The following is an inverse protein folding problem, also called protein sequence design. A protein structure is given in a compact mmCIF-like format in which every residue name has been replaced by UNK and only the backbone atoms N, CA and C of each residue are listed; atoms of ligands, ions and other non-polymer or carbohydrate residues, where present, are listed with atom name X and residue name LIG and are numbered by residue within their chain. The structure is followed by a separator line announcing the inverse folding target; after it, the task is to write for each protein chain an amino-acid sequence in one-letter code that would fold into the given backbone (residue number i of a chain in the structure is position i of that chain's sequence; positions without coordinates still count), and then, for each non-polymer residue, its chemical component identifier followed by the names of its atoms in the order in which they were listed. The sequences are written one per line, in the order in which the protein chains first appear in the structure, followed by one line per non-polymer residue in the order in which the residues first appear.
data_IF_376617416945
#
_entry.id   IF_376617416945
#
_cell.length_a   1.000
_cell.length_b   1.000
_cell.length_c   1.000
_cell.angle_alpha   90.00
_cell.angle_beta   90.00
_cell.angle_gamma   90.00
#
_symmetry.space_group_name_H-M   'P 1'
#
loop_
_entity.id
_entity.type
_entity.pdbx_description
1 polymer ?
#
# COMPACT_ATOMS: atom_id res chain seq x y z
N UNK A 1 -6.51 -43.52 16.66
CA UNK A 1 -6.37 -42.88 15.57
C UNK A 1 -6.32 -41.39 15.73
N UNK A 2 -6.04 -40.34 15.01
CA UNK A 2 -5.65 -38.95 14.87
C UNK A 2 -4.82 -38.59 15.57
N UNK A 3 -3.26 -38.06 14.89
CA UNK A 3 -2.05 -37.42 15.42
C UNK A 3 -1.46 -37.18 13.98
N UNK A 4 -1.73 -36.40 13.13
CA UNK A 4 -0.90 -36.28 12.25
C UNK A 4 -1.32 -35.54 11.30
N UNK A 5 -2.42 -33.85 11.68
CA UNK A 5 -3.01 -33.23 10.66
C UNK A 5 -2.41 -31.60 10.73
N UNK A 6 -2.16 -31.39 12.21
CA UNK A 6 -1.54 -29.79 12.84
C UNK A 6 -0.61 -29.23 11.99
N UNK A 7 0.34 -30.20 11.50
CA UNK A 7 1.83 -29.87 11.25
C UNK A 7 1.78 -29.28 9.40
N UNK A 8 0.81 -29.57 8.56
CA UNK A 8 1.18 -29.58 7.35
C UNK A 8 0.21 -27.98 7.22
N UNK A 9 -0.77 -28.16 7.96
CA UNK A 9 -1.56 -26.37 7.87
C UNK A 9 -0.76 -25.38 9.02
N UNK A 10 -0.13 -25.63 9.35
CA UNK A 10 0.69 -24.58 9.96
C UNK A 10 2.28 -24.11 8.99
N UNK A 11 2.62 -25.35 8.64
CA UNK A 11 3.84 -25.04 7.92
C UNK A 11 3.16 -24.06 6.60
N UNK A 12 1.76 -24.69 5.97
CA UNK A 12 1.03 -23.88 4.35
C UNK A 12 0.42 -22.45 5.00
N UNK A 13 0.04 -22.13 6.64
CA UNK A 13 -0.15 -20.79 7.22
C UNK A 13 1.16 -19.76 6.72
N UNK A 14 2.56 -20.31 7.69
CA UNK A 14 3.54 -19.68 7.83
C UNK A 14 4.26 -19.10 6.24
N UNK A 15 4.25 -20.20 5.24
CA UNK A 15 4.49 -19.78 4.22
C UNK A 15 3.10 -18.61 3.70
N UNK A 16 2.13 -18.86 3.54
CA UNK A 16 0.88 -18.06 2.75
C UNK A 16 1.44 -16.92 3.42
N UNK A 17 1.80 -16.57 4.99
CA UNK A 17 2.13 -14.98 5.85
C UNK A 17 2.98 -14.68 5.42
N UNK A 18 4.30 -15.16 4.68
CA UNK A 18 5.55 -14.92 4.73
C UNK A 18 5.23 -14.05 2.79
N UNK A 19 4.34 -14.62 2.08
CA UNK A 19 4.26 -14.27 0.85
C UNK A 19 3.53 -13.22 0.91
N UNK A 20 2.23 -12.84 1.80
CA UNK A 20 1.36 -11.83 1.74
C UNK A 20 2.20 -10.78 2.43
N UNK A 21 3.04 -10.60 3.51
CA UNK A 21 4.14 -9.74 4.05
C UNK A 21 4.95 -9.47 2.75
N UNK A 22 5.70 -10.05 2.23
CA UNK A 22 6.59 -9.46 1.40
C UNK A 22 5.91 -8.79 0.23
N UNK A 23 4.91 -8.96 -0.38
CA UNK A 23 4.30 -8.52 -1.13
C UNK A 23 3.83 -6.65 -0.49
N UNK A 24 3.41 -6.74 0.92
CA UNK A 24 2.51 -5.74 1.60
C UNK A 24 3.92 -4.67 1.32
N UNK A 25 5.03 -5.29 1.65
CA UNK A 25 6.08 -4.53 2.14
C UNK A 25 7.06 -4.09 0.68
N UNK A 26 6.57 -4.69 -0.77
CA UNK A 26 7.03 -4.00 -2.10
C UNK A 26 6.17 -2.66 -2.17
N UNK A 27 5.09 -3.16 -1.75
CA UNK A 27 3.78 -1.68 -2.12
C UNK A 27 4.15 -0.85 -1.45
N UNK A 28 4.27 -0.93 -0.14
CA UNK A 28 4.65 -0.15 0.98
C UNK A 28 5.59 1.18 0.51
N UNK A 29 7.31 0.02 -0.25
CA UNK A 29 8.15 0.45 -0.64
C UNK A 29 7.91 1.38 -1.81
N UNK A 30 7.42 1.22 -2.99
CA UNK A 30 6.64 1.70 -4.06
C UNK A 30 6.08 3.07 -3.28
N UNK A 31 5.01 2.94 -2.60
CA UNK A 31 4.54 3.99 -2.02
C UNK A 31 5.41 5.01 -1.41
N UNK A 32 6.43 4.79 -0.48
CA UNK A 32 6.98 5.50 0.13
C UNK A 32 7.71 6.35 -0.90
N UNK A 33 8.23 5.59 -2.03
CA UNK A 33 9.35 6.29 -2.77
C UNK A 33 8.78 7.43 -3.90
N UNK A 34 7.83 7.02 -4.01
CA UNK A 34 6.85 8.50 -4.80
C UNK A 34 6.30 9.61 -3.48
N UNK A 35 5.76 9.15 -2.98
CA UNK A 35 5.80 10.18 -1.17
C UNK A 35 7.05 11.18 -0.86
N UNK A 36 8.42 10.16 -1.27
CA UNK A 36 9.35 11.53 -1.04
C UNK A 36 9.61 12.01 -2.47
N UNK A 37 9.25 11.95 -3.74
CA UNK A 37 9.45 12.49 -4.89
C UNK A 37 9.52 12.01 -5.88
N UNK A 38 10.33 10.31 -5.99
CA UNK A 38 10.50 9.55 -6.90
C UNK A 38 9.25 9.16 -7.47
N UNK A 39 9.29 9.93 -9.04
CA UNK A 39 7.63 9.74 -9.44
C UNK A 39 7.79 8.63 -10.38
N UNK A 40 8.29 7.94 -10.75
CA UNK A 40 8.88 6.94 -11.37
C UNK A 40 9.93 5.39 -10.93
N UNK A 41 9.63 5.06 -9.43
CA UNK A 41 10.37 4.35 -9.28
C UNK A 41 10.97 3.42 -9.87
N UNK A 42 12.08 2.86 -10.04
CA UNK A 42 12.02 1.18 -11.01
C UNK A 42 11.66 0.13 -10.13
N UNK A 43 12.13 -1.13 -10.41
CA UNK A 43 12.01 -2.50 -9.96
C UNK A 43 13.05 -2.47 -8.71
N UNK A 44 14.30 -2.23 -9.51
CA UNK A 44 15.54 -1.84 -8.26
C UNK A 44 15.24 -0.98 -6.94
N UNK A 45 14.93 0.27 -7.18
CA UNK A 45 15.05 1.28 -5.92
C UNK A 45 13.55 0.65 -5.30
N UNK A 46 12.80 -0.07 -6.00
CA UNK A 46 11.57 -0.57 -4.96
C UNK A 46 12.32 -1.80 -4.10
N UNK A 47 13.11 -2.53 -4.97
CA UNK A 47 13.40 -3.86 -4.18
C UNK A 47 14.24 -3.60 -3.19
N UNK A 48 15.77 -2.51 -3.09
CA UNK A 48 16.69 -2.10 -2.64
C UNK A 48 15.93 -1.37 -1.10
N UNK A 49 14.65 -0.48 -1.46
CA UNK A 49 13.74 -0.32 -0.24
C UNK A 49 12.86 -1.10 0.31
N UNK A 50 12.39 -1.96 -0.14
CA UNK A 50 11.78 -2.95 0.41
C UNK A 50 12.57 -4.10 1.10
N UNK A 51 13.60 -4.41 1.02
CA UNK A 51 14.70 -4.99 1.77
C UNK A 51 14.52 -6.18 1.04
N UNK A 52 14.24 -6.52 -0.04
CA UNK A 52 14.23 -7.58 -0.65
C UNK A 52 15.17 -7.60 -1.96
N UNK A 53 15.54 -9.02 -2.75
CA UNK A 53 16.22 -9.14 -4.32
C UNK A 53 14.99 -8.79 -5.07
N UNK A 54 15.45 -8.68 -6.42
CA UNK A 54 14.96 -7.95 -8.02
C UNK A 54 14.10 -9.26 -8.43
N UNK A 55 14.68 -10.61 -8.05
CA UNK A 55 13.68 -11.55 -8.46
C UNK A 55 12.53 -12.05 -7.13
N UNK A 56 12.76 -11.69 -5.95
CA UNK A 56 11.23 -11.11 -5.08
C UNK A 56 10.59 -10.31 -5.48
N UNK A 57 10.66 -9.25 -6.32
CA UNK A 57 9.75 -8.39 -6.69
C UNK A 57 9.17 -9.00 -8.02
N UNK A 58 9.68 -9.60 -8.76
CA UNK A 58 9.31 -10.13 -9.96
C UNK A 58 8.71 -11.56 -9.97
N UNK A 59 8.55 -12.37 -8.66
CA UNK A 59 7.81 -13.40 -8.33
C UNK A 59 6.65 -13.37 -7.86
N UNK A 60 6.14 -11.95 -7.35
CA UNK A 60 5.20 -11.48 -6.46
C UNK A 60 4.38 -10.56 -7.17
N UNK A 61 5.09 -9.59 -8.35
CA UNK A 61 4.44 -9.16 -9.64
C UNK A 61 4.95 -9.43 -11.02
N UNK A 62 4.28 -9.60 -11.69
CA UNK A 62 4.81 -9.96 -13.00
C UNK A 62 5.55 -8.88 -13.71
N UNK A 63 5.04 -7.90 -13.42
CA UNK A 63 5.69 -6.35 -14.01
C UNK A 63 5.17 -5.38 -13.60
N UNK A 64 6.42 -3.83 -13.46
CA UNK A 64 5.89 -2.93 -12.97
C UNK A 64 4.17 -2.30 -12.63
N UNK A 65 3.29 -2.27 -14.04
CA UNK A 65 2.51 -2.00 -14.29
C UNK A 65 1.49 -2.36 -12.83
N UNK A 66 1.41 -4.24 -13.38
CA UNK A 66 0.53 -4.63 -11.63
C UNK A 66 1.02 -4.56 -10.53
N UNK A 67 2.10 -3.64 -9.85
CA UNK A 67 2.63 -3.17 -8.86
C UNK A 67 1.86 -1.89 -8.77
N UNK A 68 2.15 -1.15 -9.99
CA UNK A 68 1.64 0.68 -9.84
C UNK A 68 -0.46 -0.20 -9.41
N UNK A 69 -0.76 -0.79 -10.45
CA UNK A 69 -2.46 -0.86 -9.86
C UNK A 69 -2.80 -1.77 -8.73
N UNK A 70 -2.16 -2.22 -8.19
CA UNK A 70 -1.88 -2.74 -6.44
C UNK A 70 -1.39 -1.38 -5.38
N UNK A 71 -0.81 -0.43 -5.95
CA UNK A 71 -1.06 0.75 -5.29
C UNK A 71 -2.35 1.35 -5.34
N UNK A 72 -2.34 1.99 -6.58
CA UNK A 72 -3.73 1.97 -7.27
C UNK A 72 -5.38 1.84 -6.21
N UNK A 73 -5.07 0.64 -6.07
CA UNK A 73 -5.60 0.07 -5.08
C UNK A 73 -6.30 0.67 -4.11
N UNK A 74 -4.98 -0.01 -3.28
CA UNK A 74 -4.08 0.73 -1.78
C UNK A 74 -5.03 2.17 -1.76
N UNK A 75 -4.59 2.84 -2.81
CA UNK A 75 -4.82 4.53 -2.54
C UNK A 75 -6.12 4.76 -2.49
N UNK A 76 -7.08 3.82 -3.53
CA UNK A 76 -8.38 3.95 -3.66
C UNK A 76 -8.72 3.80 -2.04
N UNK A 77 -8.46 2.47 -2.02
CA UNK A 77 -9.27 1.87 -0.10
C UNK A 77 -8.81 3.21 0.66
N UNK A 78 -7.77 3.63 0.69
CA UNK A 78 -7.23 4.57 1.88
C UNK A 78 -8.35 5.75 1.53
N UNK A 79 -8.42 6.22 0.66
CA UNK A 79 -9.46 7.81 0.13
C UNK A 79 -10.41 7.34 0.34
N UNK A 80 -11.41 6.26 0.30
CA UNK A 80 -12.46 5.80 0.35
C UNK A 80 -12.42 5.66 2.00
N UNK A 81 -11.73 4.98 3.13
CA UNK A 81 -11.99 5.21 4.02
C UNK A 81 -11.77 6.31 4.92
N UNK A 82 -10.76 7.61 3.88
CA UNK A 82 -10.97 8.81 4.47
C UNK A 82 -12.56 9.35 4.48
N UNK A 83 -12.90 9.08 3.50
CA UNK A 83 -14.74 9.82 3.26
C UNK A 83 -15.84 8.95 4.39
N UNK A 84 -15.52 8.04 4.91
CA UNK A 84 -16.29 7.02 5.52
C UNK A 84 -15.94 7.43 6.81
N UNK A 85 -14.80 8.60 7.13
CA UNK A 85 -14.69 8.97 8.51
C UNK A 85 -16.02 9.60 9.16
N UNK A 86 -16.73 9.26 10.43
CA UNK A 86 -17.95 10.24 10.66
C UNK A 86 -17.60 11.28 11.23
N UNK A 87 -18.37 12.21 11.32
CA UNK A 87 -18.60 13.68 11.58
C UNK A 87 -18.00 13.66 13.16
N UNK A 88 -17.03 14.32 13.19
CA UNK A 88 -16.68 14.80 14.57
C UNK A 88 -17.87 15.68 15.37
N UNK A 89 -17.89 15.35 16.65
CA UNK A 89 -19.11 16.25 16.98
C UNK A 89 -17.96 17.38 17.82
N UNK A 90 -18.35 18.54 16.99
CA UNK A 90 -18.14 19.70 17.63
C UNK A 90 -18.41 20.72 17.35
N UNK A 91 -18.35 21.83 17.64
CA UNK A 91 -19.52 23.48 16.59
C UNK A 91 -19.39 23.10 14.97
N UNK A 92 -19.79 24.19 14.33
CA UNK A 92 -19.68 24.02 12.95
C UNK A 92 -18.08 24.34 11.92
N UNK A 93 -17.54 25.65 12.87
CA UNK A 93 -16.48 26.24 12.29
C UNK A 93 -15.19 25.25 12.37
N UNK A 94 -15.67 24.74 13.53
CA UNK A 94 -14.57 23.60 14.25
C UNK A 94 -14.29 22.14 12.90
N UNK A 95 -15.75 21.86 12.56
CA UNK A 95 -15.66 20.16 12.13
C UNK A 95 -15.65 21.34 10.55
N UNK A 96 -15.74 22.53 9.90
CA UNK A 96 -15.19 22.96 8.90
C UNK A 96 -14.05 22.51 8.59
N UNK A 97 -12.90 23.53 9.45
CA UNK A 97 -11.74 23.54 9.54
C UNK A 97 -10.71 21.89 9.57
N UNK A 98 -11.61 21.21 10.55
CA UNK A 98 -10.98 19.71 10.63
C UNK A 98 -11.44 19.24 8.65
N UNK A 99 -12.12 19.47 8.38
CA UNK A 99 -12.49 18.28 7.12
C UNK A 99 -11.59 19.16 6.34
N UNK A 100 -11.38 20.34 5.70
CA UNK A 100 -10.40 21.24 5.19
C UNK A 100 -9.23 20.47 5.30
N UNK A 101 -8.66 20.74 6.63
CA UNK A 101 -7.39 20.22 7.25
C UNK A 101 -7.05 18.51 6.61
N UNK A 102 -7.70 17.84 7.15
CA UNK A 102 -7.82 16.17 6.22
C UNK A 102 -8.09 16.36 4.68
N UNK A 103 -8.95 16.87 4.02
CA UNK A 103 -8.93 17.38 2.61
C UNK A 103 -7.36 17.38 2.29
N UNK A 104 -6.72 18.95 2.92
CA UNK A 104 -5.30 19.24 2.35
C UNK A 104 -4.55 17.78 2.50
N UNK A 105 -4.23 17.31 3.73
CA UNK A 105 -3.90 16.62 3.79
C UNK A 105 -4.06 14.69 3.27
N UNK A 106 -4.85 14.95 2.47
CA UNK A 106 -5.55 13.53 1.69
C UNK A 106 -4.95 14.21 -0.20
N UNK A 107 -5.17 15.60 -0.50
CA UNK A 107 -4.71 16.29 -1.49
C UNK A 107 -3.25 15.96 -1.76
N UNK A 108 -2.23 16.18 -0.86
CA UNK A 108 -1.33 16.45 -0.60
C UNK A 108 -0.31 14.74 -1.03
N UNK A 109 -0.69 13.94 0.15
CA UNK A 109 -0.79 12.52 -0.75
C UNK A 109 -1.22 11.96 -1.86
N UNK A 110 -2.44 12.19 -2.27
CA UNK A 110 -2.61 11.90 -3.27
C UNK A 110 -1.93 12.29 -4.20
N UNK A 111 -1.86 13.29 -4.51
CA UNK A 111 -1.44 14.14 -6.19
C UNK A 111 0.11 13.63 -6.24
N UNK A 112 1.08 13.66 -5.39
CA UNK A 112 1.97 12.37 -5.78
C UNK A 112 2.11 11.90 -6.73
N UNK A 113 1.11 10.56 -6.35
CA UNK A 113 0.54 8.94 -6.90
C UNK A 113 -0.27 9.30 -7.66
N UNK A 114 -1.15 10.12 -8.17
CA UNK A 114 -1.52 10.65 -9.33
C UNK A 114 -0.58 10.69 -10.64
N UNK A 115 0.35 11.49 -9.96
CA UNK A 115 1.49 12.23 -11.38
C UNK A 115 2.53 10.76 -11.45
N UNK A 116 2.17 9.77 -10.61
CA UNK A 116 3.32 8.95 -10.64
C UNK A 116 3.14 7.69 -11.12
N UNK A 117 1.51 7.14 -11.88
CA UNK A 117 0.70 6.46 -12.50
C UNK A 117 1.11 6.69 -14.46
N UNK A 118 1.83 5.70 -14.64
CA UNK A 118 1.76 5.81 -16.32
C UNK A 118 0.47 5.61 -16.93
N UNK A 119 -0.12 6.58 -17.86
CA UNK A 119 -1.18 6.38 -18.65
C UNK A 119 -1.40 5.28 -19.59
#
# INVERSE_FOLDING_TARGET
MARGEATNDEHIDGRLNRSTRTRAAIVQALVELIGEGTLIPTSEEVAERAQVGLRTVFRHFEDMETLYKEVDHSITQMVQQEFDLMPVAAPLEERIALLVERRLALYDRVNLYAASTPA
#
